data_IF_909756913191
#
_entry.id   IF_909756913191
#
_cell.length_a   1.000
_cell.length_b   1.000
_cell.length_c   1.000
_cell.angle_alpha   90.00
_cell.angle_beta   90.00
_cell.angle_gamma   90.00
#
_symmetry.space_group_name_H-M   'P 1'
#
loop_
_entity.id
_entity.type
_entity.pdbx_description
1 polymer ?
#
# COMPACT_ATOMS: atom_id res chain seq x y z
N UNK A 1 3.01 -16.97 -27.55
CA UNK A 1 3.52 -17.50 -26.49
C UNK A 1 3.23 -17.03 -25.35
N UNK A 2 3.40 -15.46 -25.14
CA UNK A 2 3.03 -14.64 -24.24
C UNK A 2 1.36 -14.60 -23.74
N UNK A 3 0.27 -14.31 -25.44
CA UNK A 3 -0.93 -14.17 -24.86
C UNK A 3 -1.50 -15.61 -23.85
N UNK A 4 -0.86 -16.92 -24.32
CA UNK A 4 -1.57 -17.97 -23.26
C UNK A 4 -1.06 -17.96 -21.60
N UNK A 5 0.11 -17.51 -21.06
CA UNK A 5 0.48 -17.29 -20.19
C UNK A 5 -0.55 -16.57 -19.39
N UNK A 6 -0.86 -15.41 -19.86
CA UNK A 6 -2.11 -14.23 -19.09
C UNK A 6 -3.66 -14.88 -19.14
N UNK A 7 -3.98 -15.75 -20.27
CA UNK A 7 -5.03 -16.55 -19.86
C UNK A 7 -5.21 -17.51 -18.68
N UNK A 8 -4.08 -18.01 -18.68
CA UNK A 8 -4.12 -19.11 -17.49
C UNK A 8 -4.25 -18.39 -15.93
N UNK A 9 -3.47 -17.24 -15.89
CA UNK A 9 -3.42 -16.57 -14.79
C UNK A 9 -4.86 -16.20 -14.46
N UNK A 10 -5.79 -15.41 -15.43
CA UNK A 10 -7.09 -14.91 -16.03
C UNK A 10 -7.66 -16.16 -14.90
N UNK A 11 -7.73 -17.58 -15.30
CA UNK A 11 -8.37 -18.05 -15.27
C UNK A 11 -8.17 -18.96 -13.63
N UNK A 12 -7.23 -19.01 -12.90
CA UNK A 12 -6.78 -19.43 -11.48
C UNK A 12 -7.72 -18.36 -10.63
N UNK A 13 -7.48 -16.96 -11.10
CA UNK A 13 -7.99 -15.97 -10.56
C UNK A 13 -9.66 -15.75 -10.75
N UNK A 14 -10.02 -16.70 -11.94
CA UNK A 14 -11.55 -16.08 -11.34
C UNK A 14 -12.14 -17.32 -10.86
N UNK A 15 -11.67 -18.59 -10.85
CA UNK A 15 -11.71 -20.14 -10.21
C UNK A 15 -11.51 -19.49 -8.74
N UNK A 16 -10.67 -19.06 -8.13
CA UNK A 16 -10.51 -18.49 -6.73
C UNK A 16 -11.70 -17.49 -6.52
N UNK A 17 -12.60 -16.85 -7.00
CA UNK A 17 -13.85 -16.12 -7.16
C UNK A 17 -14.64 -16.83 -6.94
N UNK A 18 -15.14 -17.82 -7.23
CA UNK A 18 -16.31 -19.19 -7.51
C UNK A 18 -16.64 -19.57 -6.41
N UNK A 19 -15.95 -19.45 -5.32
CA UNK A 19 -15.97 -20.01 -4.00
C UNK A 19 -16.24 -19.08 -3.01
N UNK A 20 -17.22 -18.74 -2.93
CA UNK A 20 -17.47 -18.24 -1.84
C UNK A 20 -18.49 -17.51 -2.07
N UNK A 21 -19.63 -17.84 -2.19
CA UNK A 21 -20.92 -17.91 -1.24
C UNK A 21 -21.17 -19.03 -0.30
N UNK A 22 -20.70 -18.96 0.89
CA UNK A 22 -20.90 -18.93 2.55
C UNK A 22 -20.20 -17.45 3.18
N UNK A 23 -20.75 -16.68 3.86
CA UNK A 23 -20.76 -15.43 4.84
C UNK A 23 -20.07 -16.32 5.61
N UNK A 24 -18.77 -16.84 6.20
CA UNK A 24 -18.32 -16.57 7.61
C UNK A 24 -16.85 -15.83 6.99
N UNK A 25 -17.49 -15.05 8.29
CA UNK A 25 -15.90 -13.59 7.89
C UNK A 25 -14.73 -14.52 8.92
N UNK A 26 -14.03 -15.26 7.61
CA UNK A 26 -12.99 -15.99 8.41
C UNK A 26 -12.00 -15.24 7.80
N UNK A 27 -11.26 -14.18 8.82
CA UNK A 27 -10.40 -13.77 8.74
C UNK A 27 -9.56 -13.92 7.57
N UNK A 28 -8.75 -13.24 6.98
CA UNK A 28 -7.59 -14.01 6.05
C UNK A 28 -6.78 -14.46 6.38
N UNK A 29 -6.26 -13.86 7.43
CA UNK A 29 -5.17 -14.39 8.20
C UNK A 29 -4.97 -15.80 8.09
N UNK A 30 -5.91 -16.96 8.32
CA UNK A 30 -5.73 -18.31 8.34
C UNK A 30 -5.44 -18.91 7.12
N UNK A 31 -5.78 -18.60 5.61
CA UNK A 31 -5.31 -18.58 4.63
C UNK A 31 -3.70 -18.95 4.06
N UNK A 32 -2.63 -17.75 4.76
CA UNK A 32 -1.49 -17.38 4.86
C UNK A 32 -1.05 -18.97 5.83
N UNK A 33 -1.18 -18.97 6.02
CA UNK A 33 -0.27 -19.49 7.57
C UNK A 33 0.29 -20.95 7.54
N UNK A 34 -0.27 -21.75 6.09
CA UNK A 34 0.06 -22.97 5.75
C UNK A 34 1.48 -23.42 5.06
N UNK A 35 1.87 -22.18 4.47
CA UNK A 35 2.99 -21.98 3.92
C UNK A 35 4.30 -21.94 4.08
N UNK A 36 4.91 -21.76 5.09
CA UNK A 36 5.95 -21.17 6.13
C UNK A 36 6.27 -22.27 6.98
N UNK A 37 7.39 -22.13 5.91
CA UNK A 37 8.83 -23.34 6.09
C UNK A 37 9.24 -22.93 7.53
N UNK A 38 9.31 -23.39 8.72
CA UNK A 38 10.19 -23.18 10.03
C UNK A 38 11.26 -23.44 9.98
N UNK A 39 11.76 -22.31 9.83
CA UNK A 39 13.54 -22.41 9.75
C UNK A 39 13.82 -22.41 11.55
N UNK A 40 14.27 -23.58 11.80
CA UNK A 40 14.77 -23.80 13.03
C UNK A 40 15.74 -23.15 14.05
N UNK A 41 16.20 -21.37 13.49
CA UNK A 41 16.53 -20.51 14.18
C UNK A 41 15.84 -19.48 14.85
N UNK A 42 14.41 -19.58 14.58
CA UNK A 42 13.30 -18.57 14.99
C UNK A 42 12.98 -19.01 16.92
N UNK A 43 12.97 -20.11 17.07
CA UNK A 43 12.47 -20.33 18.19
C UNK A 43 13.48 -19.12 20.00
N UNK A 44 14.60 -18.50 19.50
CA UNK A 44 14.85 -17.68 20.72
C UNK A 44 15.22 -16.58 19.66
N UNK A 45 14.74 -15.90 18.88
CA UNK A 45 15.22 -14.86 18.16
C UNK A 45 13.85 -14.07 18.30
N UNK A 46 14.47 -12.67 18.77
CA UNK A 46 13.77 -11.25 19.05
C UNK A 46 13.66 -9.89 18.01
N UNK A 47 14.14 -11.04 16.74
CA UNK A 47 14.46 -10.15 15.14
C UNK A 47 12.67 -10.37 14.40
N UNK A 48 12.38 -9.48 13.67
CA UNK A 48 11.23 -10.01 12.55
C UNK A 48 12.04 -10.36 11.29
N UNK A 49 11.23 -11.06 10.71
CA UNK A 49 11.75 -11.51 9.55
C UNK A 49 12.31 -10.51 8.36
N UNK A 50 13.47 -9.99 8.28
CA UNK A 50 14.05 -8.52 7.99
C UNK A 50 13.44 -8.38 6.19
N UNK A 51 13.72 -9.81 5.49
CA UNK A 51 13.51 -9.55 4.34
C UNK A 51 12.03 -9.05 4.46
N UNK A 52 11.05 -10.03 4.99
CA UNK A 52 9.86 -10.29 4.53
C UNK A 52 9.40 -8.63 4.80
N UNK A 53 9.88 -8.16 6.12
CA UNK A 53 9.48 -6.76 6.46
C UNK A 53 10.02 -5.79 5.34
N UNK A 54 10.94 -5.63 4.70
CA UNK A 54 11.68 -4.73 3.85
C UNK A 54 10.85 -4.88 2.63
N UNK A 55 10.34 -6.51 1.89
CA UNK A 55 9.07 -6.37 0.79
C UNK A 55 7.52 -6.12 1.44
N UNK A 56 7.32 -5.80 2.68
CA UNK A 56 5.90 -5.03 2.88
C UNK A 56 6.23 -3.61 2.88
N UNK A 57 7.33 -3.04 3.27
CA UNK A 57 7.73 -2.00 3.16
C UNK A 57 7.48 -1.19 2.00
N UNK A 58 8.30 -2.00 1.10
CA UNK A 58 8.56 -1.53 -0.64
C UNK A 58 7.20 -1.50 -1.46
N UNK A 59 6.54 -2.65 -1.10
CA UNK A 59 4.99 -2.83 -1.52
C UNK A 59 4.22 -1.51 -1.17
N UNK A 60 4.13 -1.28 0.54
CA UNK A 60 3.33 0.60 1.24
C UNK A 60 3.93 1.63 0.16
N UNK A 61 5.60 1.63 -0.09
CA UNK A 61 5.65 2.21 -0.86
C UNK A 61 5.26 3.03 -1.67
N UNK A 62 5.37 2.12 -2.98
CA UNK A 62 5.07 1.81 -4.26
C UNK A 62 3.52 2.07 -4.28
N UNK A 63 2.59 1.63 -3.06
CA UNK A 63 1.31 1.49 -3.14
C UNK A 63 1.04 3.49 -3.09
N UNK A 64 1.60 4.02 -1.75
CA UNK A 64 1.43 5.83 -1.54
C UNK A 64 1.66 6.05 -2.75
N UNK A 65 3.01 5.94 -3.49
CA UNK A 65 3.41 6.73 -4.61
C UNK A 65 2.27 6.86 -5.72
N UNK A 66 1.75 5.82 -6.03
CA UNK A 66 1.01 5.53 -7.18
C UNK A 66 -0.50 6.03 -6.46
N UNK A 67 -1.28 6.15 -5.28
CA UNK A 67 -1.69 6.94 -4.61
C UNK A 67 -1.72 8.52 -4.59
N UNK A 68 -1.10 8.59 -4.40
CA UNK A 68 -0.16 10.24 -4.74
C UNK A 68 -0.96 10.62 -6.05
N UNK A 69 -0.16 9.88 -7.15
CA UNK A 69 -0.65 10.54 -8.40
C UNK A 69 -1.50 10.17 -9.25
N UNK A 70 -2.39 9.35 -8.28
CA UNK A 70 -3.84 9.33 -9.11
C UNK A 70 -4.30 10.48 -8.09
N UNK A 71 -4.56 10.68 -7.13
CA UNK A 71 -5.29 11.58 -6.70
C UNK A 71 -4.70 13.05 -7.03
N UNK A 72 -3.51 13.47 -7.23
CA UNK A 72 -2.79 14.90 -8.33
C UNK A 72 -3.91 14.85 -9.33
N UNK A 73 -3.77 13.53 -10.06
CA UNK A 73 -4.42 13.94 -11.65
C UNK A 73 -5.85 14.24 -11.43
N UNK A 74 -6.62 13.69 -10.32
CA UNK A 74 -7.91 14.15 -10.22
C UNK A 74 -8.19 15.32 -9.48
N UNK A 75 -7.02 15.86 -8.37
CA UNK A 75 -7.58 16.87 -7.67
C UNK A 75 -7.02 18.15 -8.47
N UNK A 76 -5.98 17.76 -9.79
CA UNK A 76 -5.80 19.27 -10.51
C UNK A 76 -6.32 19.16 -11.92
N UNK A 77 -7.29 17.92 -11.96
CA UNK A 77 -7.84 17.67 -13.57
C UNK A 77 -8.81 19.37 -13.48
N UNK A 78 -9.35 19.95 -15.11
CA UNK A 78 -9.78 20.89 -14.60
C UNK A 78 -11.59 20.46 -14.21
N UNK A 79 -12.65 21.46 -14.21
CA UNK A 79 -13.90 20.67 -13.68
C UNK A 79 -14.66 20.60 -15.20
N UNK A 80 -15.24 19.60 -15.03
CA UNK A 80 -16.37 18.76 -16.22
C UNK A 80 -17.33 20.35 -17.01
N UNK A 81 -17.16 20.45 -18.20
CA UNK A 81 -17.86 21.40 -18.91
C UNK A 81 -18.64 21.22 -19.70
N UNK A 82 -20.02 21.05 -20.06
CA UNK A 82 -20.97 21.01 -20.72
C UNK A 82 -21.31 21.98 -21.69
N UNK A 83 -20.96 23.34 -21.73
CA UNK A 83 -21.37 24.31 -22.20
C UNK A 83 -21.14 24.05 -23.70
N UNK A 84 -21.86 24.44 -24.43
CA UNK A 84 -21.75 24.14 -26.32
C UNK A 84 -22.11 22.66 -26.57
N UNK A 85 -22.47 21.82 -25.59
CA UNK A 85 -22.34 20.26 -26.37
C UNK A 85 -23.76 20.03 -26.19
N UNK A 86 -24.24 19.65 -27.11
CA UNK A 86 -26.17 18.75 -27.22
C UNK A 86 -26.05 17.89 -26.60
N UNK A 87 -26.84 17.49 -25.73
CA UNK A 87 -27.23 16.03 -25.13
C UNK A 87 -28.41 15.36 -25.47
N UNK A 88 -29.16 15.82 -26.65
CA UNK A 88 -30.48 16.03 -26.73
C UNK A 88 -30.57 13.70 -26.43
N UNK A 89 -31.77 14.22 -25.70
CA UNK A 89 -32.58 12.67 -25.24
C UNK A 89 -31.94 12.44 -23.76
N UNK A 90 -30.71 12.98 -23.34
CA UNK A 90 -30.48 12.34 -22.33
C UNK A 90 -29.67 13.64 -21.12
N UNK A 91 -31.00 14.07 -20.79
CA UNK A 91 -30.81 15.24 -19.90
C UNK A 91 -29.98 15.45 -18.91
N UNK A 92 -30.43 14.09 -17.83
CA UNK A 92 -29.60 14.40 -16.55
C UNK A 92 -27.86 13.65 -16.70
N UNK A 93 -27.47 13.20 -17.89
CA UNK A 93 -26.20 12.77 -18.04
C UNK A 93 -25.16 14.14 -17.45
N UNK A 94 -25.31 15.08 -18.26
CA UNK A 94 -24.41 16.24 -17.24
C UNK A 94 -24.23 16.17 -15.98
N UNK A 95 -25.46 16.20 -14.81
CA UNK A 95 -25.39 16.26 -13.45
C UNK A 95 -24.59 14.71 -13.09
N UNK A 96 -25.16 13.77 -13.75
CA UNK A 96 -24.68 12.77 -12.89
C UNK A 96 -23.30 12.53 -13.26
N UNK A 97 -22.22 13.11 -14.78
CA UNK A 97 -20.79 13.14 -14.55
C UNK A 97 -20.07 14.13 -14.11
N UNK A 98 -20.80 15.17 -13.62
CA UNK A 98 -20.23 16.56 -12.38
C UNK A 98 -19.99 15.53 -11.55
N UNK A 99 -21.32 14.51 -11.06
CA UNK A 99 -21.46 13.98 -9.35
C UNK A 99 -19.97 12.94 -9.62
N UNK A 100 -20.25 12.33 -10.82
CA UNK A 100 -18.61 11.32 -10.42
C UNK A 100 -17.32 11.83 -10.64
N UNK A 101 -17.07 13.20 -11.26
CA UNK A 101 -15.95 14.09 -11.01
C UNK A 101 -16.21 14.02 -9.31
N UNK A 102 -16.89 14.60 -8.97
CA UNK A 102 -16.86 15.74 -7.60
C UNK A 102 -16.51 14.51 -6.06
N UNK A 103 -17.26 13.06 -6.98
CA UNK A 103 -16.92 11.60 -5.68
C UNK A 103 -15.67 11.03 -5.77
N UNK A 104 -14.87 11.43 -7.73
CA UNK A 104 -13.64 10.63 -7.65
C UNK A 104 -12.66 12.05 -6.87
N UNK A 105 -12.75 13.41 -7.00
CA UNK A 105 -12.38 14.12 -6.55
C UNK A 105 -12.41 13.75 -4.78
N UNK A 106 -13.50 13.44 -3.90
CA UNK A 106 -13.58 13.25 -3.09
C UNK A 106 -12.69 12.28 -2.19
N UNK A 107 -12.66 11.28 -2.74
CA UNK A 107 -12.06 10.08 -2.42
C UNK A 107 -10.76 9.94 -2.63
N UNK A 108 -10.22 11.02 -3.70
CA UNK A 108 -8.75 11.59 -3.76
C UNK A 108 -8.27 12.33 -2.46
N UNK A 109 -9.11 12.94 -2.37
CA UNK A 109 -9.02 14.06 -0.85
C UNK A 109 -8.88 13.44 0.36
N UNK A 110 -9.51 11.87 0.19
CA UNK A 110 -10.03 11.07 1.65
C UNK A 110 -8.39 10.28 1.56
N UNK A 111 -7.96 10.45 0.29
CA UNK A 111 -6.30 9.30 0.81
C UNK A 111 -5.60 10.19 0.99
N UNK A 112 -5.52 11.39 0.74
CA UNK A 112 -4.10 12.46 0.77
C UNK A 112 -4.52 12.82 2.09
N UNK A 113 -5.91 12.92 2.30
CA UNK A 113 -6.01 13.75 4.63
C UNK A 113 -6.43 12.72 5.45
N UNK A 114 -6.62 11.73 5.05
CA UNK A 114 -6.85 10.65 6.04
C UNK A 114 -6.24 9.07 5.71
N UNK A 115 -6.40 8.46 5.10
CA UNK A 115 -5.64 6.92 4.82
C UNK A 115 -4.51 7.32 4.65
N UNK A 116 -3.74 8.32 3.97
CA UNK A 116 -2.47 8.46 4.03
C UNK A 116 -1.53 8.58 5.62
N UNK A 117 -2.44 9.42 6.15
CA UNK A 117 -1.87 9.62 7.62
C UNK A 117 -1.85 8.54 8.31
N UNK A 118 -3.03 7.30 7.80
CA UNK A 118 -2.75 5.58 8.71
C UNK A 118 -1.82 5.25 8.55
N UNK A 119 -1.48 5.16 7.28
CA UNK A 119 -0.18 4.56 6.53
C UNK A 119 1.39 5.15 6.81
N UNK A 120 1.29 6.43 7.07
CA UNK A 120 2.57 7.28 7.95
C UNK A 120 2.54 6.78 9.41
N UNK A 121 1.25 6.42 9.87
CA UNK A 121 1.44 5.75 11.12
C UNK A 121 1.57 4.31 11.78
N UNK A 122 1.03 3.43 10.38
CA UNK A 122 1.52 2.56 10.93
C UNK A 122 3.68 2.57 10.55
N UNK A 123 3.71 3.20 9.45
CA UNK A 123 5.37 3.22 9.11
C UNK A 123 6.11 3.90 10.86
N UNK A 124 5.56 4.92 11.50
CA UNK A 124 6.04 5.03 12.77
C UNK A 124 6.23 4.00 13.50
N UNK A 125 5.01 3.55 13.50
CA UNK A 125 5.02 1.97 14.54
C UNK A 125 6.48 1.17 14.50
N UNK A 126 6.66 0.90 13.28
CA UNK A 126 8.12 0.38 13.15
C UNK A 126 9.33 1.24 13.94
N UNK A 127 9.07 2.63 13.39
CA UNK A 127 9.98 3.26 14.55
C UNK A 127 10.70 3.39 15.50
N UNK A 128 8.97 3.33 16.33
CA UNK A 128 8.95 3.25 17.48
C UNK A 128 9.36 2.25 18.55
N UNK A 129 9.54 1.01 17.71
CA UNK A 129 9.44 -0.53 17.99
C UNK A 129 10.54 -0.21 17.72
N UNK A 130 11.68 0.22 17.19
CA UNK A 130 13.19 0.40 17.26
C UNK A 130 13.57 0.69 18.88
N UNK A 131 12.95 1.95 18.68
CA UNK A 131 13.63 2.81 20.20
C UNK A 131 13.22 2.08 21.50
N UNK A 132 11.82 1.40 21.33
CA UNK A 132 11.60 0.99 22.56
C UNK A 132 12.37 -0.47 22.77
N UNK A 133 12.54 -1.05 21.59
CA UNK A 133 13.71 -2.36 21.94
C UNK A 133 15.45 -1.59 22.01
N UNK A 134 15.48 -0.90 21.52
CA UNK A 134 17.14 -0.52 22.25
C UNK A 134 16.80 0.47 23.51
N UNK A 135 15.92 0.94 24.05
CA UNK A 135 15.52 1.45 25.20
C UNK A 135 15.39 0.11 26.20
N UNK A 136 15.43 -0.81 26.11
CA UNK A 136 14.67 -1.84 26.90
C UNK A 136 16.46 -2.97 26.37
N UNK A 137 16.99 -2.93 25.89
CA UNK A 137 18.08 -3.72 25.46
C UNK A 137 19.42 -4.09 26.71
N UNK A 138 19.71 -3.02 27.76
CA UNK A 138 20.82 -3.01 28.06
C UNK A 138 20.38 -3.45 29.78
N UNK A 139 18.74 -3.09 29.95
CA UNK A 139 18.22 -3.98 30.55
C UNK A 139 17.79 -5.66 30.90
N UNK A 140 17.73 -6.07 29.57
CA UNK A 140 17.28 -7.51 29.17
C UNK A 140 18.98 -7.98 29.29
N UNK A 141 19.78 -7.22 28.76
CA UNK A 141 21.10 -8.03 29.00
C UNK A 141 21.95 -7.91 30.53
N UNK A 142 21.15 -7.24 30.91
CA UNK A 142 21.66 -7.69 32.66
C UNK A 142 21.04 -8.31 32.93
N UNK A 143 19.55 -8.46 32.86
CA UNK A 143 18.65 -9.31 33.34
C UNK A 143 19.50 -10.96 32.56
N UNK A 144 19.92 -10.94 31.63
CA UNK A 144 20.33 -12.00 31.27
C UNK A 144 21.67 -12.84 31.94
N UNK A 145 22.36 -11.73 32.02
CA UNK A 145 24.18 -12.23 32.92
C UNK A 145 23.65 -12.16 34.43
N UNK A 146 22.48 -11.58 34.84
CA UNK A 146 22.54 -11.99 36.45
C UNK A 146 21.48 -13.26 36.55
N UNK A 147 20.77 -13.95 35.40
CA UNK A 147 19.63 -14.78 35.97
C UNK A 147 18.54 -14.62 35.90
N UNK A 148 18.15 -13.02 35.94
CA UNK A 148 16.86 -12.30 36.42
C UNK A 148 15.72 -12.28 35.36
N UNK A 149 14.77 -13.69 35.66
CA UNK A 149 14.07 -13.83 35.04
C UNK A 149 12.45 -12.72 34.84
N UNK A 150 12.73 -12.13 36.20
CA UNK A 150 11.16 -11.75 36.22
C UNK A 150 11.40 -10.55 35.37
N UNK A 151 12.64 -9.78 35.32
CA UNK A 151 13.05 -8.59 34.73
C UNK A 151 13.01 -9.04 32.73
N UNK A 152 13.30 -10.02 32.73
CA UNK A 152 13.83 -10.58 31.43
C UNK A 152 12.20 -10.76 30.77
N UNK A 153 11.31 -11.84 31.54
CA UNK A 153 9.93 -11.67 31.48
C UNK A 153 9.07 -10.14 31.18
N UNK A 154 9.49 -9.33 32.10
CA UNK A 154 8.48 -8.12 32.29
C UNK A 154 9.12 -7.43 30.53
N UNK A 155 10.34 -7.24 30.40
CA UNK A 155 10.81 -6.18 28.95
C UNK A 155 10.26 -7.30 28.57
N UNK A 156 10.48 -8.25 27.42
CA UNK A 156 10.18 -9.16 26.46
C UNK A 156 8.41 -8.99 26.64
N UNK A 157 7.91 -8.61 27.29
CA UNK A 157 6.28 -8.94 27.72
C UNK A 157 5.88 -7.66 27.05
N UNK A 158 6.60 -6.43 27.67
CA UNK A 158 6.19 -4.82 27.40
C UNK A 158 6.92 -4.69 25.55
N UNK A 159 7.71 -5.30 25.19
CA UNK A 159 8.28 -5.21 23.36
C UNK A 159 6.83 -5.87 23.05
N UNK A 160 6.55 -7.20 23.15
CA UNK A 160 5.24 -8.08 22.88
C UNK A 160 4.12 -7.53 22.44
N UNK A 161 3.75 -6.15 23.39
CA UNK A 161 2.71 -5.60 23.62
C UNK A 161 2.53 -4.37 22.54
N UNK A 162 3.80 -4.05 22.61
CA UNK A 162 3.64 -3.25 21.18
C UNK A 162 3.90 -3.73 19.74
N UNK A 163 4.13 -4.98 19.51
CA UNK A 163 3.96 -6.01 18.16
C UNK A 163 2.35 -6.05 18.15
N UNK A 164 1.74 -6.30 19.27
CA UNK A 164 0.68 -6.49 19.37
C UNK A 164 -0.34 -4.99 19.15
N UNK A 165 -0.41 -4.42 19.23
CA UNK A 165 -0.43 -2.94 18.80
C UNK A 165 -0.48 -2.51 17.59
N UNK A 166 0.87 -2.52 17.11
CA UNK A 166 1.15 -2.29 15.60
C UNK A 166 0.36 -3.47 14.81
N UNK A 167 0.33 -4.85 15.13
CA UNK A 167 -0.36 -5.90 14.41
C UNK A 167 -1.77 -5.15 14.37
N UNK A 168 -2.61 -4.13 15.36
CA UNK A 168 -3.60 -4.04 15.43
C UNK A 168 -4.13 -2.42 14.58
N UNK A 169 -2.81 -1.83 14.90
CA UNK A 169 -3.08 -0.64 13.90
C UNK A 169 -2.90 -1.02 12.41
N UNK A 170 -2.07 -1.98 11.63
CA UNK A 170 -2.03 -2.36 10.23
C UNK A 170 -3.68 -3.57 10.17
N UNK A 171 -3.93 -3.70 10.64
CA UNK A 171 -5.28 -4.52 10.91
C UNK A 171 -6.85 -3.25 10.43
N UNK A 172 -6.37 -2.16 11.34
CA UNK A 172 -7.35 -0.96 11.17
C UNK A 172 -7.36 -0.36 9.82
N UNK A 173 -6.11 -0.31 9.44
CA UNK A 173 -5.83 0.24 8.13
C UNK A 173 -6.31 -0.54 6.98
N UNK A 174 -6.05 -1.31 6.96
CA UNK A 174 -6.75 -2.60 6.40
C UNK A 174 -8.33 -2.49 6.17
N UNK A 175 -8.57 -2.74 7.08
CA UNK A 175 -10.01 -2.49 6.99
C UNK A 175 -10.37 -0.96 6.49
N UNK A 176 -10.01 0.06 7.00
CA UNK A 176 -10.26 1.61 6.53
C UNK A 176 -10.28 1.30 4.53
N UNK A 177 -8.93 0.77 4.18
CA UNK A 177 -8.49 1.02 2.62
C UNK A 177 -9.75 -0.65 2.36
N UNK A 178 -10.64 -1.09 2.50
CA UNK A 178 -11.44 -2.31 2.34
C UNK A 178 -12.71 -1.48 2.10
N UNK A 179 -12.85 -0.54 3.22
CA UNK A 179 -14.11 0.46 2.97
C UNK A 179 -14.05 1.48 1.84
N UNK A 180 -13.32 2.50 2.19
CA UNK A 180 -12.77 2.80 0.82
C UNK A 180 -12.95 2.11 -0.53
N UNK A 181 -12.15 1.27 -0.68
CA UNK A 181 -11.94 0.68 -1.98
C UNK A 181 -14.01 0.14 -2.11
N UNK A 182 -14.33 -0.37 -1.75
CA UNK A 182 -15.92 -0.72 -1.95
C UNK A 182 -16.63 0.34 -2.46
N UNK A 183 -16.53 1.84 -1.86
CA UNK A 183 -17.08 3.03 -2.21
C UNK A 183 -16.74 3.27 -3.46
N UNK A 184 -15.23 3.30 -3.75
CA UNK A 184 -14.32 3.74 -5.09
C UNK A 184 -15.01 2.91 -6.10
N UNK A 185 -15.23 1.68 -5.94
CA UNK A 185 -15.96 0.57 -6.93
C UNK A 185 -17.50 0.54 -7.15
N UNK A 186 -18.15 1.15 -6.17
CA UNK A 186 -19.73 1.84 -6.77
C UNK A 186 -19.50 3.26 -7.85
N UNK A 187 -18.67 4.26 -7.29
CA UNK A 187 -18.10 5.35 -8.13
C UNK A 187 -17.63 4.83 -9.85
N UNK A 188 -17.40 3.71 -9.73
CA UNK A 188 -16.00 3.38 -10.86
C UNK A 188 -17.40 3.23 -12.41
N UNK A 189 -18.25 1.99 -11.28
CA UNK A 189 -19.09 1.52 -12.33
C UNK A 189 -20.21 2.45 -12.73
N UNK A 190 -20.31 3.62 -12.19
CA UNK A 190 -21.37 4.49 -12.25
C UNK A 190 -20.68 5.41 -13.20
N UNK A 191 -19.58 5.83 -12.82
CA UNK A 191 -19.02 6.69 -13.63
C UNK A 191 -18.39 5.98 -15.00
N UNK A 192 -18.02 4.64 -15.06
CA UNK A 192 -17.86 4.14 -16.38
C UNK A 192 -19.02 4.15 -17.33
N UNK A 193 -20.18 3.63 -16.91
CA UNK A 193 -21.50 3.54 -17.64
C UNK A 193 -21.60 4.89 -17.91
N UNK A 194 -21.64 6.07 -17.51
CA UNK A 194 -21.56 7.75 -18.02
C UNK A 194 -20.90 8.08 -18.99
N UNK A 195 -19.60 7.59 -18.70
CA UNK A 195 -18.74 8.12 -20.09
C UNK A 195 -18.64 7.43 -21.47
N UNK A 196 -18.92 6.08 -21.02
CA UNK A 196 -19.30 5.26 -22.01
C UNK A 196 -20.32 5.81 -22.70
N UNK A 197 -21.60 6.53 -22.51
CA UNK A 197 -22.84 7.04 -22.95
C UNK A 197 -22.29 7.98 -23.63
N UNK A 198 -21.50 9.28 -22.82
CA UNK A 198 -20.84 10.15 -23.01
C UNK A 198 -20.17 9.99 -24.73
N UNK A 199 -19.07 9.23 -24.79
CA UNK A 199 -18.33 8.76 -25.71
C UNK A 199 -19.00 8.35 -27.03
N UNK A 200 -20.47 8.12 -26.82
CA UNK A 200 -21.28 7.09 -28.06
C UNK A 200 -21.68 8.56 -28.49
N UNK A 201 -22.36 9.61 -27.60
CA UNK A 201 -22.79 10.02 -27.78
C UNK A 201 -21.80 11.50 -28.63
N UNK A 202 -21.01 11.67 -28.22
CA UNK A 202 -19.73 12.87 -28.97
C UNK A 202 -19.41 12.15 -30.02
N UNK A 203 -19.41 11.00 -30.62
CA UNK A 203 -18.84 9.95 -31.52
C UNK A 203 -20.20 10.45 -32.66
N UNK A 204 -20.97 10.06 -32.29
CA UNK A 204 -22.40 10.21 -32.89
C UNK A 204 -22.78 11.65 -33.08
N UNK A 205 -22.21 12.63 -32.80
CA UNK A 205 -21.90 14.26 -33.31
C UNK A 205 -20.81 14.80 -33.88
N UNK A 206 -20.02 12.99 -34.74
CA UNK A 206 -18.58 13.65 -35.64
C UNK A 206 -17.44 14.14 -35.02
N UNK A 207 -17.44 13.81 -33.11
CA UNK A 207 -15.85 13.91 -32.75
C UNK A 207 -14.92 12.72 -32.91
N UNK A 208 -13.83 12.76 -33.20
CA UNK A 208 -13.13 11.37 -33.10
C UNK A 208 -12.60 11.34 -32.10
N UNK A 209 -12.72 10.74 -30.89
CA UNK A 209 -13.12 10.69 -29.34
C UNK A 209 -12.44 9.23 -29.53
N UNK A 210 -12.33 8.12 -30.33
CA UNK A 210 -11.73 6.75 -30.27
C UNK A 210 -10.21 7.20 -30.49
N UNK A 211 -9.33 8.09 -31.03
CA UNK A 211 -8.05 8.50 -31.50
C UNK A 211 -7.63 9.42 -29.86
N UNK A 212 -8.60 9.87 -29.78
CA UNK A 212 -8.27 10.74 -28.29
C UNK A 212 -7.74 9.90 -26.77
N UNK A 213 -9.40 8.97 -26.76
CA UNK A 213 -8.85 8.05 -26.03
C UNK A 213 -8.06 7.16 -25.98
N UNK A 214 -7.57 6.62 -27.30
CA UNK A 214 -5.98 5.84 -27.46
C UNK A 214 -4.93 6.55 -26.71
N UNK A 215 -4.36 7.85 -27.57
CA UNK A 215 -3.71 8.76 -26.87
C UNK A 215 -3.45 9.06 -25.72
N UNK A 216 -5.06 9.44 -25.10
CA UNK A 216 -5.43 9.64 -22.91
C UNK A 216 -4.49 8.41 -23.07
N UNK A 217 -4.72 7.24 -23.18
CA UNK A 217 -4.25 5.86 -22.17
C UNK A 217 -3.00 5.70 -22.29
N UNK A 218 -2.32 6.20 -23.48
CA UNK A 218 -0.90 6.20 -23.62
C UNK A 218 -0.11 6.83 -22.77
N UNK A 219 -0.73 8.47 -22.11
CA UNK A 219 -0.10 9.21 -21.84
C UNK A 219 -0.46 8.92 -20.41
N UNK A 220 -1.34 8.31 -19.85
CA UNK A 220 -1.57 7.95 -18.58
C UNK A 220 -0.94 6.65 -18.05
N UNK A 221 -0.85 6.00 -19.08
CA UNK A 221 0.18 4.58 -18.69
C UNK A 221 1.45 5.26 -18.62
N UNK A 222 2.00 6.02 -18.92
CA UNK A 222 3.60 6.83 -18.86
C UNK A 222 3.19 6.85 -17.72
N UNK A 223 2.24 7.46 -16.83
CA UNK A 223 2.33 7.78 -15.55
C UNK A 223 1.61 6.49 -14.48
N UNK A 224 1.80 5.84 -15.17
CA UNK A 224 1.57 4.48 -13.65
C UNK A 224 2.65 4.14 -13.76
N UNK A 225 3.03 4.38 -12.47
CA UNK A 225 4.23 3.92 -11.99
C UNK A 225 4.30 2.80 -11.35
N UNK A 226 2.91 2.14 -11.10
CA UNK A 226 3.24 0.72 -10.49
C UNK A 226 3.38 -0.41 -11.44
N UNK A 227 2.41 -0.49 -12.76
CA UNK A 227 2.82 -1.01 -13.53
C UNK A 227 3.88 -0.88 -14.39
N UNK A 228 4.69 0.28 -14.30
CA UNK A 228 5.94 0.17 -14.35
C UNK A 228 6.85 -0.42 -13.66
N UNK A 229 6.79 -0.38 -12.30
CA UNK A 229 7.57 -1.04 -11.45
C UNK A 229 7.47 -2.62 -10.94
N UNK A 230 6.06 -3.11 -11.52
CA UNK A 230 5.76 -4.09 -11.70
C UNK A 230 6.93 -4.79 -12.37
N UNK A 231 6.84 -4.41 -13.68
CA UNK A 231 7.51 -4.64 -14.98
C UNK A 231 9.11 -4.67 -14.53
N UNK A 232 9.62 -3.37 -13.82
CA UNK A 232 11.07 -3.18 -13.39
C UNK A 232 11.19 -4.03 -12.52
N UNK A 233 10.79 -3.46 -11.37
CA UNK A 233 10.49 -3.65 -10.05
C UNK A 233 10.85 -5.07 -9.43
N UNK A 234 9.80 -6.01 -10.25
CA UNK A 234 9.65 -7.15 -9.43
C UNK A 234 10.59 -7.98 -9.77
N UNK A 235 11.05 -7.82 -10.95
CA UNK A 235 12.32 -9.33 -11.39
C UNK A 235 13.91 -8.95 -10.70
N UNK A 236 14.03 -7.03 -10.31
CA UNK A 236 14.95 -6.84 -9.32
C UNK A 236 14.45 -7.42 -7.44
N UNK A 237 13.78 -7.28 -7.68
CA UNK A 237 13.13 -8.25 -6.33
C UNK A 237 13.07 -9.47 -5.82
N UNK A 238 12.74 -10.53 -7.12
CA UNK A 238 13.45 -11.97 -7.18
C UNK A 238 14.64 -12.36 -6.92
N UNK A 239 15.67 -10.93 -7.49
CA UNK A 239 16.95 -11.41 -7.61
C UNK A 239 17.43 -10.67 -6.34
N UNK A 240 16.58 -9.94 -5.39
CA UNK A 240 17.32 -9.37 -4.29
C UNK A 240 17.00 -10.27 -3.44
N UNK A 241 15.87 -11.25 -3.00
CA UNK A 241 15.80 -12.43 -2.33
C UNK A 241 16.82 -13.17 -2.34
N UNK A 242 17.54 -13.28 -3.62
CA UNK A 242 18.94 -14.79 -3.13
C UNK A 242 19.93 -13.42 -2.19
N UNK A 243 20.02 -12.35 -1.98
CA UNK A 243 21.12 -12.11 -1.13
C UNK A 243 21.65 -10.64 -1.17
N UNK A 244 21.31 -10.11 -2.26
CA UNK A 244 21.77 -8.54 -2.41
C UNK A 244 21.61 -7.17 -1.72
N UNK A 245 22.13 -6.49 -1.76
CA UNK A 245 21.53 -5.52 -0.51
C UNK A 245 20.94 -4.10 -1.15
N UNK A 246 20.10 -4.77 -1.94
CA UNK A 246 19.56 -3.73 -3.81
C UNK A 246 18.21 -3.13 -2.67
N UNK A 247 17.90 -3.43 -1.41
CA UNK A 247 16.35 -2.75 -1.55
C UNK A 247 16.72 -1.50 -0.25
N UNK A 248 17.32 -1.03 0.17
CA UNK A 248 17.37 0.48 0.65
C UNK A 248 17.30 1.56 -0.59
N UNK A 249 17.96 1.22 -2.01
CA UNK A 249 17.78 1.84 -3.00
C UNK A 249 17.09 2.09 -3.45
N UNK A 250 16.34 0.67 -3.77
CA UNK A 250 14.15 0.98 -4.11
C UNK A 250 13.29 2.28 -3.13
N UNK A 251 13.48 1.73 -1.88
CA UNK A 251 13.02 2.81 -0.60
C UNK A 251 13.30 4.19 -1.18
N UNK A 252 14.75 4.50 -1.26
CA UNK A 252 15.46 5.49 -1.61
C UNK A 252 14.39 6.42 -3.02
N UNK A 253 14.34 5.29 -4.45
CA UNK A 253 14.12 5.81 -5.28
C UNK A 253 12.35 6.05 -4.97
N UNK A 254 11.56 5.41 -4.91
CA UNK A 254 10.19 5.69 -4.01
C UNK A 254 10.51 6.67 -3.07
N UNK A 255 10.87 7.08 -2.20
CA UNK A 255 10.67 8.37 -1.43
C UNK A 255 11.58 9.64 -2.14
N UNK A 256 12.47 9.43 -2.97
CA UNK A 256 12.54 10.97 -4.05
C UNK A 256 12.06 11.18 -5.19
N UNK A 257 11.26 10.55 -5.66
CA UNK A 257 10.22 10.91 -6.62
C UNK A 257 9.02 12.34 -5.84
N UNK A 258 8.60 12.96 -7.03
CA UNK A 258 7.56 13.77 -6.82
C UNK A 258 6.68 14.17 -7.83
N UNK A 259 5.52 14.99 -7.42
CA UNK A 259 4.45 15.41 -7.98
C UNK A 259 4.83 16.24 -9.47
N UNK A 260 5.72 16.99 -9.01
CA UNK A 260 6.13 17.91 -9.93
C UNK A 260 6.69 16.96 -11.95
N UNK A 261 6.35 15.95 -11.37
CA UNK A 261 7.32 14.91 -12.90
C UNK A 261 5.74 15.02 -13.41
N UNK A 262 4.45 15.26 -12.71
CA UNK A 262 3.17 15.19 -13.98
C UNK A 262 2.54 16.00 -14.45
N UNK A 263 3.13 17.89 -14.05
CA UNK A 263 3.52 18.91 -14.59
C UNK A 263 3.17 18.95 -15.68
N UNK A 264 4.22 18.33 -17.18
CA UNK A 264 4.09 18.26 -18.25
C UNK A 264 3.25 17.34 -18.70
N UNK A 265 2.75 16.06 -18.05
CA UNK A 265 1.62 15.33 -18.57
C UNK A 265 0.34 16.14 -18.26
N UNK A 266 -0.08 16.70 -16.80
CA UNK A 266 -0.85 18.07 -17.20
C UNK A 266 -1.21 18.53 -18.34
N UNK A 267 0.44 19.37 -18.21
CA UNK A 267 -0.10 20.59 -19.57
C UNK A 267 -0.75 20.01 -20.76
N UNK A 268 -0.10 18.96 -21.32
CA UNK A 268 -0.03 18.08 -22.64
C UNK A 268 -1.89 17.52 -22.53
N UNK A 269 -2.64 17.32 -21.50
CA UNK A 269 -3.71 17.11 -20.90
C UNK A 269 -4.63 17.92 -21.14
N UNK A 270 -4.15 19.21 -21.08
CA UNK A 270 -4.63 20.72 -20.63
C UNK A 270 -4.68 20.90 -22.27
N UNK A 271 -3.87 20.89 -23.06
CA UNK A 271 -3.97 21.62 -24.49
C UNK A 271 -5.55 21.77 -25.13
N UNK A 272 -5.76 23.07 -25.55
CA UNK A 272 -7.19 23.39 -26.03
C UNK A 272 -7.02 22.94 -27.47
N UNK A 273 -8.43 21.91 -27.67
CA UNK A 273 -8.47 21.05 -28.93
C UNK A 273 -9.84 21.57 -29.07
N UNK A 274 -10.43 20.90 -29.99
CA UNK A 274 -11.86 20.70 -30.08
C UNK A 274 -12.96 20.46 -28.98
N UNK A 275 -13.80 21.65 -28.34
CA UNK A 275 -14.60 21.62 -27.10
C UNK A 275 -15.24 20.18 -26.74
N UNK A 276 -15.59 19.33 -27.88
CA UNK A 276 -16.18 17.96 -27.75
C UNK A 276 -15.21 17.08 -27.35
N UNK A 277 -14.07 17.13 -28.01
CA UNK A 277 -12.90 16.23 -27.17
C UNK A 277 -12.28 16.90 -26.00
N UNK A 278 -11.86 17.64 -25.43
CA UNK A 278 -11.57 18.39 -24.59
C UNK A 278 -12.53 17.97 -23.08
N UNK A 279 -14.07 18.35 -23.57
CA UNK A 279 -15.21 17.63 -22.41
C UNK A 279 -14.91 15.59 -22.20
N UNK A 280 -14.53 15.12 -23.77
CA UNK A 280 -14.30 13.77 -23.09
C UNK A 280 -13.17 13.73 -22.81
N UNK A 281 -12.08 14.27 -22.83
CA UNK A 281 -10.80 14.57 -22.01
C UNK A 281 -10.43 14.36 -20.64
N UNK A 282 -11.05 15.73 -20.54
CA UNK A 282 -11.22 15.93 -19.11
C UNK A 282 -12.16 14.70 -18.26
N UNK A 283 -13.20 14.41 -18.74
CA UNK A 283 -14.09 13.23 -18.32
C UNK A 283 -13.00 11.39 -18.32
N UNK A 284 -12.74 11.24 -19.16
CA UNK A 284 -11.71 10.06 -20.24
C UNK A 284 -10.57 10.40 -18.09
N UNK A 285 -9.90 11.57 -18.14
CA UNK A 285 -8.74 10.91 -17.30
C UNK A 285 -9.16 11.32 -15.59
N UNK A 286 -10.63 12.12 -15.33
CA UNK A 286 -11.07 11.47 -14.00
C UNK A 286 -11.65 9.73 -13.93
N UNK A 287 -11.95 9.24 -15.11
CA UNK A 287 -12.31 8.12 -15.05
C UNK A 287 -11.42 7.05 -14.91
N UNK A 288 -10.01 7.27 -15.73
CA UNK A 288 -9.12 6.34 -15.57
C UNK A 288 -8.11 6.21 -13.80
N UNK A 289 -8.13 7.67 -13.64
CA UNK A 289 -7.55 8.09 -12.03
C UNK A 289 -8.32 6.64 -11.29
N UNK A 290 -9.66 7.59 -11.28
CA UNK A 290 -10.33 6.85 -10.04
C UNK A 290 -9.87 5.24 -10.02
N UNK A 291 -9.98 4.88 -11.40
CA UNK A 291 -10.19 3.48 -11.55
C UNK A 291 -8.84 2.77 -11.16
N UNK A 292 -7.93 3.40 -11.89
CA UNK A 292 -6.62 3.11 -11.44
C UNK A 292 -6.52 3.10 -9.66
N UNK A 293 -6.38 3.97 -9.24
CA UNK A 293 -7.06 4.26 -7.76
C UNK A 293 -8.00 2.80 -7.21
N UNK A 294 -8.72 2.41 -7.17
CA UNK A 294 -9.73 1.57 -7.16
C UNK A 294 -8.56 -0.31 -7.26
N UNK A 295 -7.95 -0.04 -8.76
CA UNK A 295 -6.37 -1.15 -8.39
C UNK A 295 -5.73 -1.45 -7.59
N UNK A 296 -5.05 -0.01 -7.38
CA UNK A 296 -4.09 -0.11 -6.36
C UNK A 296 -4.98 -0.36 -5.23
N UNK A 297 -5.83 0.25 -4.56
CA UNK A 297 -6.38 -0.54 -2.98
C UNK A 297 -6.09 -1.82 -3.00
N UNK A 298 -6.68 -2.62 -4.06
CA UNK A 298 -6.62 -4.01 -3.92
C UNK A 298 -5.25 -4.66 -3.73
N UNK A 299 -4.10 -3.84 -4.60
CA UNK A 299 -3.08 -4.19 -3.90
C UNK A 299 -2.29 -3.63 -2.99
N UNK A 300 -2.83 -2.62 -2.22
CA UNK A 300 -2.16 -2.31 -0.58
C UNK A 300 -3.17 -3.09 0.24
N UNK A 301 -4.25 -3.52 0.23
CA UNK A 301 -4.75 -4.53 1.10
C UNK A 301 -3.71 -5.82 1.40
N UNK A 302 -3.62 -5.89 0.05
CA UNK A 302 -2.44 -7.37 0.18
C UNK A 302 -1.26 -7.19 0.47
N UNK A 303 -0.62 -6.12 0.53
CA UNK A 303 0.75 -5.62 1.31
C UNK A 303 0.49 -5.19 2.70
N UNK A 304 -0.24 -5.16 2.85
CA UNK A 304 -0.77 -4.10 4.54
C UNK A 304 -1.02 -6.02 5.20
N UNK A 305 -2.06 -6.71 4.52
CA UNK A 305 -2.60 -7.90 5.04
C UNK A 305 -0.45 -8.98 5.25
N UNK A 306 0.10 -8.94 4.15
CA UNK A 306 1.15 -9.16 4.18
C UNK A 306 2.12 -8.67 5.63
N UNK A 307 2.33 -7.47 5.78
CA UNK A 307 2.42 -6.89 7.12
C UNK A 307 2.01 -6.78 8.05
N UNK A 308 0.77 -7.07 8.26
CA UNK A 308 0.22 -7.52 9.26
C UNK A 308 0.58 -9.05 9.84
N UNK A 309 0.57 -9.47 8.45
CA UNK A 309 1.22 -11.28 8.92
C UNK A 309 2.48 -11.51 9.75
N UNK A 310 3.55 -10.51 9.07
CA UNK A 310 4.83 -10.25 9.86
C UNK A 310 4.51 -9.91 11.29
N UNK A 311 3.95 -8.86 11.85
CA UNK A 311 3.77 -8.51 12.88
C UNK A 311 2.99 -10.03 13.54
N UNK A 312 1.88 -10.80 13.24
CA UNK A 312 1.32 -12.11 13.75
C UNK A 312 2.29 -12.70 14.31
N UNK A 313 3.56 -13.38 13.10
CA UNK A 313 4.34 -13.92 13.54
C UNK A 313 5.53 -13.61 14.76
N UNK A 314 5.68 -12.30 14.57
CA UNK A 314 6.68 -11.91 15.57
C UNK A 314 6.30 -11.82 17.20
N UNK A 315 4.55 -12.04 17.48
CA UNK A 315 3.78 -12.23 18.47
C UNK A 315 3.81 -13.27 18.88
N UNK A 316 3.78 -14.03 17.89
CA UNK A 316 3.92 -15.36 17.98
C UNK A 316 5.75 -15.91 18.65
N UNK A 317 6.45 -15.40 17.86
CA UNK A 317 7.64 -15.52 18.30
C UNK A 317 8.30 -15.54 19.44
N UNK A 318 7.81 -13.81 19.75
CA UNK A 318 7.74 -13.61 21.36
C UNK A 318 7.02 -14.38 22.54
N UNK A 319 5.92 -14.86 22.03
CA UNK A 319 5.48 -15.70 23.09
C UNK A 319 6.66 -17.31 23.45
N UNK A 320 6.64 -17.54 22.13
CA UNK A 320 7.47 -18.63 21.86
C UNK A 320 9.01 -18.37 22.89
N UNK A 321 9.42 -17.07 22.70
CA UNK A 321 10.36 -16.79 23.67
C UNK A 321 10.53 -16.87 25.32
N UNK A 322 9.15 -16.30 25.31
CA UNK A 322 8.85 -16.57 26.60
C UNK A 322 8.52 -17.65 27.49
N UNK A 323 8.16 -18.83 26.86
CA UNK A 323 8.10 -20.33 26.81
C UNK A 323 9.49 -20.97 26.87
N UNK A 324 10.44 -20.59 26.63
CA UNK A 324 11.67 -20.94 26.76
C UNK A 324 12.17 -20.05 28.07
N UNK A 325 11.90 -19.03 28.32
CA UNK A 325 12.44 -17.94 29.69
C UNK A 325 11.73 -18.61 30.81
N UNK A 326 10.13 -19.36 30.85
CA UNK A 326 10.02 -19.85 31.62
C UNK A 326 10.49 -21.28 31.58
N UNK A 327 10.79 -21.95 30.74
CA UNK A 327 11.56 -23.32 31.26
C UNK A 327 12.70 -23.27 31.78
N UNK A 328 13.25 -22.15 31.25
CA UNK A 328 14.63 -21.89 31.60
C UNK A 328 14.88 -21.40 33.45
N UNK A 329 13.74 -20.75 33.82
CA UNK A 329 13.97 -20.22 35.19
C UNK A 329 13.76 -21.47 35.63
N UNK A 330 13.43 -22.52 35.62
CA UNK A 330 13.24 -23.49 36.39
C UNK A 330 14.91 -24.27 37.06
N UNK A 331 15.70 -23.71 35.94
CA UNK A 331 17.33 -24.09 36.16
C UNK A 331 17.90 -23.41 37.38
N UNK A 332 18.81 -23.90 38.19
CA UNK A 332 19.42 -23.48 39.59
C UNK A 332 20.76 -22.68 38.60
N UNK A 333 21.27 -23.02 36.89
CA UNK A 333 22.10 -22.13 36.47
C UNK A 333 21.91 -20.56 36.54
N UNK A 334 22.82 -19.85 36.99
CA UNK A 334 23.05 -18.45 36.66
C UNK A 334 22.88 -18.45 35.30
N UNK A 335 23.35 -18.66 34.91
CA UNK A 335 23.67 -18.78 32.69
C UNK A 335 22.67 -19.12 32.25
N UNK A 336 21.58 -19.70 32.58
CA UNK A 336 20.36 -20.22 31.89
C UNK A 336 19.66 -19.14 31.12
N UNK A 337 19.94 -17.91 31.05
CA UNK A 337 19.51 -17.27 29.93
C UNK A 337 20.37 -16.78 29.23
N UNK A 338 21.72 -17.20 28.90
CA UNK A 338 22.59 -17.25 27.73
C UNK A 338 22.33 -17.10 26.18
N UNK A 339 21.75 -18.22 26.03
CA UNK A 339 20.72 -18.68 24.91
C UNK A 339 20.28 -17.27 24.43
N UNK A 340 19.70 -16.52 24.50
CA UNK A 340 19.47 -15.63 24.05
C UNK A 340 20.34 -14.41 23.78
N UNK A 341 21.01 -14.45 24.19
CA UNK A 341 22.23 -13.12 23.93
C UNK A 341 22.88 -13.24 22.10
N UNK A 342 22.82 -14.20 21.48
CA UNK A 342 23.86 -13.86 20.11
C UNK A 342 22.62 -13.45 18.83
N UNK A 343 21.17 -14.29 19.48
CA UNK A 343 19.78 -13.52 18.84
C UNK A 343 19.73 -11.66 19.40
N UNK A 344 20.18 -11.51 20.15
CA UNK A 344 20.06 -10.21 20.90
C UNK A 344 20.62 -9.10 19.96
N UNK A 345 21.94 -9.25 19.53
CA UNK A 345 22.51 -8.34 19.57
C UNK A 345 21.88 -8.44 17.88
N UNK A 346 21.61 -9.85 17.08
CA UNK A 346 21.50 -9.75 15.68
C UNK A 346 20.10 -8.76 15.69
N UNK A 347 18.80 -9.08 16.93
CA UNK A 347 17.73 -7.82 16.65
C UNK A 347 18.26 -6.79 16.65
N UNK A 348 18.68 -6.20 17.29
CA UNK A 348 19.30 -4.91 17.46
C UNK A 348 19.51 -3.82 16.15
N UNK A 349 20.33 -5.29 15.74
CA UNK A 349 21.06 -4.31 14.35
C UNK A 349 19.94 -4.56 13.33
N UNK A 350 19.01 -5.48 13.36
CA UNK A 350 17.88 -5.66 12.15
C UNK A 350 16.75 -5.03 12.01
N UNK A 351 16.75 -4.48 13.68
CA UNK A 351 15.57 -3.29 14.16
C UNK A 351 15.79 -2.15 13.73
N UNK A 352 17.06 -1.55 13.52
CA UNK A 352 17.56 -0.25 13.37
C UNK A 352 17.89 0.00 11.82
N UNK A 353 18.01 -1.57 11.33
CA UNK A 353 18.07 -1.54 9.98
C UNK A 353 16.58 -1.18 8.98
N UNK A 354 15.56 -1.53 9.48
CA UNK A 354 13.95 -1.89 9.53
C UNK A 354 13.77 -0.21 9.92
N UNK A 355 13.99 0.70 10.97
CA UNK A 355 14.04 1.77 11.72
C UNK A 355 14.48 3.04 10.30
N UNK A 356 15.55 2.66 9.14
CA UNK A 356 16.23 3.66 8.65
C UNK A 356 15.44 3.35 7.38
N UNK A 357 14.90 2.30 7.01
CA UNK A 357 14.04 1.69 5.48
C UNK A 357 12.89 2.72 5.94
N UNK A 358 11.89 2.79 6.93
CA UNK A 358 10.41 3.48 7.77
C UNK A 358 10.68 4.31 7.89
N UNK A 359 12.12 4.99 8.44
CA UNK A 359 12.11 6.71 8.57
C UNK A 359 12.26 7.21 7.18
N UNK A 360 13.05 6.73 6.29
CA UNK A 360 13.02 7.20 4.94
C UNK A 360 11.62 7.10 3.43
N UNK A 361 11.45 6.11 3.61
CA UNK A 361 9.40 5.90 3.40
C UNK A 361 9.09 6.90 3.67
N UNK A 362 8.48 7.19 5.24
CA UNK A 362 8.28 8.26 5.77
C UNK A 362 7.72 9.05 5.29
N UNK A 363 9.23 9.79 4.94
CA UNK A 363 9.81 11.37 5.12
C UNK A 363 9.54 11.28 3.45
N UNK A 364 9.76 10.67 2.19
CA UNK A 364 9.03 10.48 1.14
C UNK A 364 7.33 10.42 0.79
N UNK A 365 6.87 9.72 1.45
CA UNK A 365 5.54 9.91 1.43
C UNK A 365 4.81 11.36 2.18
N UNK A 366 5.51 11.75 3.24
CA UNK A 366 4.99 12.68 3.44
C UNK A 366 5.47 13.98 2.86
N UNK A 367 5.93 13.91 1.69
CA UNK A 367 6.77 15.36 1.44
C UNK A 367 5.75 15.25 -0.10
N UNK A 368 5.43 14.05 0.24
CA UNK A 368 4.52 14.32 -1.79
C UNK A 368 3.10 14.68 -1.04
N UNK A 369 2.74 15.81 -0.91
CA UNK A 369 1.27 16.54 -1.01
C UNK A 369 0.91 17.07 -1.60
N UNK A 370 -0.68 16.56 -2.09
CA UNK A 370 -1.49 17.26 -3.23
C UNK A 370 -1.50 18.74 -2.61
N UNK A 371 -1.29 19.68 -3.31
CA UNK A 371 -1.61 21.02 -2.44
C UNK A 371 -3.02 21.46 -3.17
N UNK A 372 -4.10 21.66 -2.45
CA UNK A 372 -5.29 21.99 -3.01
C UNK A 372 -5.42 23.14 -3.88
N UNK A 373 -5.57 23.24 -4.95
CA UNK A 373 -5.99 24.42 -5.95
C UNK A 373 -7.36 25.21 -5.11
N UNK A 374 -6.52 26.34 -4.52
CA UNK A 374 -7.89 27.64 -4.47
C UNK A 374 -8.20 27.80 -5.63
N UNK A 375 -9.90 27.35 -5.91
CA UNK A 375 -10.28 27.89 -7.01
C UNK A 375 -10.05 29.47 -7.33
N UNK A 376 -9.22 29.88 -8.54
CA UNK A 376 -9.45 31.32 -8.79
C UNK A 376 -10.23 31.58 -9.44
N UNK A 377 -10.72 32.90 -8.53
CA UNK A 377 -12.34 33.50 -8.67
C UNK A 377 -12.27 33.69 -10.00
#
# INVERSE_FOLDING_TARGET
>A
MQEHKFSLILDDLKAAKQXXTTTSVVSPVAAYASGIEQTNNGETSLSANEAKMKEALQKAGLFAKSMNAYSYMLIKNPDVNFEGININGYVDLPGRIVQDQKNARAHAVIWDTQVKKQLLDTLTGIIEYDTTFDNYYETIVDAINTGDGETLKEGITDLRGEIQQNQKSAQKLIDDLTNLRNEIGKDVRAFGSNKELLSSILKNQGADVEADEKRLQQILDSVNYYKKLESDGFNVMKGAILGLPIIGGIIVGIARDNLSKLEPTLAELRQTVDYKITLNRVVGVAYINISEMHKALDDAINALTYMSTQWHDLDSQYSGVLGHINNASQKADQNKFKFLKPNLNAAKDSWKTLRTDAVTLKEGIKELKVESVTPQK
#
